data_IF_587269679186
#
_entry.id   IF_587269679186
#
_cell.length_a   1.000
_cell.length_b   1.000
_cell.length_c   1.000
_cell.angle_alpha   90.00
_cell.angle_beta   90.00
_cell.angle_gamma   90.00
#
_symmetry.space_group_name_H-M   'P 1'
#
loop_
_entity.id
_entity.type
_entity.pdbx_description
1 polymer ?
#
# COMPACT_ATOMS: atom_id res chain seq x y z
N UNK A 1 -11.53 -10.57 0.43
CA UNK A 1 -10.94 -11.58 1.59
C UNK A 1 -10.05 -10.91 3.09
N UNK A 2 -10.57 -11.76 3.92
CA UNK A 2 -9.77 -11.11 5.29
C UNK A 2 -8.35 -10.97 5.14
N UNK A 3 -7.37 -10.25 5.41
CA UNK A 3 -6.33 -9.69 5.59
C UNK A 3 -5.38 -10.18 6.89
N UNK A 4 -6.44 -9.64 7.62
CA UNK A 4 -5.45 -9.77 9.32
C UNK A 4 -6.89 -9.05 10.11
N UNK A 5 -6.85 -8.91 11.40
CA UNK A 5 -7.35 -8.43 12.77
C UNK A 5 -6.46 -7.50 13.04
N UNK A 6 -6.55 -6.31 12.37
CA UNK A 6 -6.03 -5.14 13.88
C UNK A 6 -6.19 -5.14 15.06
N UNK A 7 -4.79 -4.56 15.36
CA UNK A 7 -4.65 -4.42 17.16
C UNK A 7 -5.97 -3.33 17.44
N UNK A 8 -6.65 -2.62 16.89
CA UNK A 8 -7.73 -2.18 17.58
C UNK A 8 -9.03 -2.89 17.42
N UNK A 9 -8.77 -4.40 16.50
CA UNK A 9 -9.81 -5.49 16.48
C UNK A 9 -10.67 -5.02 15.42
N UNK A 10 -10.73 -3.90 14.60
CA UNK A 10 -10.97 -3.77 13.00
C UNK A 10 -10.63 -4.79 12.16
N UNK A 11 -11.27 -5.11 11.03
CA UNK A 11 -11.05 -6.28 10.69
C UNK A 11 -10.55 -5.61 9.45
N UNK A 12 -9.29 -6.17 8.31
CA UNK A 12 -8.84 -5.72 7.56
C UNK A 12 -9.35 -6.40 6.13
N UNK A 13 -9.58 -5.87 5.31
CA UNK A 13 -10.20 -6.78 4.23
C UNK A 13 -9.68 -5.87 2.61
N UNK A 14 -9.52 -7.35 2.14
CA UNK A 14 -8.80 -6.82 0.29
C UNK A 14 -9.90 -7.31 -0.41
N UNK A 15 -10.37 -6.23 -1.50
CA UNK A 15 -10.73 -6.83 -2.90
C UNK A 15 -10.53 -8.26 -3.10
N UNK A 16 -11.17 -8.89 -3.31
CA UNK A 16 -11.28 -10.59 -3.98
C UNK A 16 -10.33 -10.57 -5.85
N UNK A 17 -11.12 -9.63 -5.99
CA UNK A 17 -10.71 -8.69 -7.32
C UNK A 17 -9.93 -7.48 -7.48
N UNK A 18 -9.80 -7.45 -8.98
CA UNK A 18 -8.89 -5.87 -8.62
C UNK A 18 -10.38 -5.59 -9.09
N UNK A 19 -10.47 -4.13 -8.85
CA UNK A 19 -11.14 -3.05 -9.27
C UNK A 19 -11.62 -2.84 -10.73
N UNK A 20 -13.38 -2.93 -10.56
CA UNK A 20 -13.71 -2.56 -11.76
C UNK A 20 -14.81 -1.77 -11.89
N UNK A 21 -14.39 -0.97 -13.54
CA UNK A 21 -15.95 0.05 -13.47
C UNK A 21 -16.91 -0.54 -13.74
N UNK A 22 -18.32 0.07 -14.39
CA UNK A 22 -19.60 0.04 -14.02
C UNK A 22 -19.87 -1.46 -15.49
N UNK A 23 -18.60 -1.15 -16.03
CA UNK A 23 -18.81 -2.21 -17.08
C UNK A 23 -18.18 -3.45 -17.19
N UNK A 24 -17.53 -3.10 -15.89
CA UNK A 24 -16.89 -5.09 -15.38
C UNK A 24 -15.58 -4.91 -15.84
N UNK A 25 -14.93 -4.13 -16.85
CA UNK A 25 -13.64 -4.10 -16.77
C UNK A 25 -12.68 -3.21 -15.74
N UNK A 26 -11.84 -4.22 -15.69
CA UNK A 26 -10.46 -3.90 -15.11
C UNK A 26 -10.13 -2.52 -14.80
N UNK A 27 -10.06 -1.08 -13.88
CA UNK A 27 -9.25 -0.09 -13.93
C UNK A 27 -8.18 -0.34 -13.52
N UNK A 28 -7.26 0.18 -14.84
CA UNK A 28 -5.92 0.26 -14.28
C UNK A 28 -5.26 1.91 -14.54
N UNK A 29 -4.61 1.94 -13.69
CA UNK A 29 -4.13 4.03 -13.81
C UNK A 29 -2.43 3.57 -13.15
N UNK A 30 -1.90 4.48 -13.64
CA UNK A 30 -0.48 4.79 -12.84
C UNK A 30 -0.45 5.16 -11.01
N UNK A 31 0.48 4.45 -10.71
CA UNK A 31 0.39 5.27 -9.37
C UNK A 31 0.89 6.74 -8.69
N UNK A 32 1.43 7.67 -10.09
CA UNK A 32 1.57 8.87 -10.53
C UNK A 32 1.96 8.50 -12.08
N UNK A 33 1.36 9.50 -12.44
CA UNK A 33 1.61 10.46 -13.67
C UNK A 33 2.80 10.63 -14.14
N UNK A 34 3.56 11.92 -13.23
CA UNK A 34 4.97 11.87 -13.26
C UNK A 34 5.77 10.66 -12.24
N UNK A 35 7.33 10.44 -12.51
CA UNK A 35 8.08 9.84 -12.07
C UNK A 35 9.62 10.86 -12.12
N UNK A 36 9.45 11.79 -12.23
CA UNK A 36 11.03 12.50 -12.03
C UNK A 36 11.55 13.30 -10.99
N UNK A 37 10.81 12.91 -9.64
CA UNK A 37 11.11 13.19 -8.07
C UNK A 37 11.11 12.50 -7.24
N UNK A 38 11.52 12.64 -6.15
CA UNK A 38 10.98 11.52 -4.55
C UNK A 38 9.54 11.95 -4.55
N UNK A 39 8.97 13.10 -4.59
CA UNK A 39 7.61 12.85 -3.83
C UNK A 39 6.97 12.14 -4.17
N UNK A 40 7.50 11.44 -5.95
CA UNK A 40 6.10 10.63 -6.40
C UNK A 40 5.94 9.49 -6.30
N UNK A 41 6.29 9.14 -5.08
CA UNK A 41 6.87 7.51 -4.60
C UNK A 41 5.23 7.72 -3.97
N UNK A 42 4.77 8.64 -3.07
CA UNK A 42 3.61 8.72 -2.47
C UNK A 42 2.63 8.64 -2.67
N UNK A 43 1.72 8.07 -1.89
CA UNK A 43 0.33 7.75 -2.14
C UNK A 43 -0.59 9.40 -1.72
N UNK A 44 0.01 9.87 -0.80
CA UNK A 44 0.17 11.22 -1.21
C UNK A 44 1.95 12.39 -1.21
N UNK A 45 1.46 12.71 -1.73
CA UNK A 45 3.13 13.99 -1.80
C UNK A 45 2.94 15.42 -1.82
N UNK A 46 4.36 16.39 -0.78
CA UNK A 46 4.30 17.74 -0.93
C UNK A 46 4.66 17.93 -2.68
N UNK A 47 5.57 18.47 -2.49
CA UNK A 47 6.06 19.61 -3.73
C UNK A 47 7.35 19.15 -4.01
N UNK A 48 6.99 18.57 -5.38
CA UNK A 48 8.21 18.54 -6.39
C UNK A 48 9.34 19.32 -7.24
N UNK A 49 10.75 18.90 -6.90
CA UNK A 49 11.92 20.25 -6.78
C UNK A 49 12.13 20.76 -5.06
N UNK A 50 11.33 20.06 -4.31
CA UNK A 50 11.77 20.44 -3.25
C UNK A 50 13.38 19.94 -2.64
N UNK A 51 14.01 20.50 -1.98
CA UNK A 51 15.21 20.32 -0.86
C UNK A 51 15.52 19.79 0.12
N UNK A 52 13.94 19.66 0.69
CA UNK A 52 13.61 18.85 1.84
C UNK A 52 12.90 17.58 2.40
N UNK A 53 13.40 16.90 2.67
CA UNK A 53 12.35 15.49 3.11
C UNK A 53 10.95 15.62 3.69
N UNK A 54 11.14 16.95 4.02
CA UNK A 54 9.43 17.23 4.51
C UNK A 54 8.48 17.45 3.64
N UNK A 55 9.11 18.50 3.23
CA UNK A 55 8.51 19.52 2.02
C UNK A 55 8.41 18.39 0.73
N UNK A 56 8.65 17.67 0.66
CA UNK A 56 8.50 16.31 -0.39
C UNK A 56 7.70 15.56 -0.32
N UNK A 57 7.73 15.41 0.81
CA UNK A 57 6.71 14.19 1.40
C UNK A 57 5.28 14.62 2.15
N UNK A 58 5.13 15.82 2.76
CA UNK A 58 4.03 16.16 2.88
C UNK A 58 2.57 16.19 1.88
N UNK A 59 1.50 15.65 2.71
CA UNK A 59 0.41 15.13 2.16
C UNK A 59 -0.28 16.52 1.54
N UNK A 60 0.25 17.30 0.85
CA UNK A 60 -0.49 18.18 0.17
C UNK A 60 -1.04 17.64 -1.07
N UNK A 61 -0.68 16.92 -1.87
CA UNK A 61 -1.28 16.45 -3.44
C UNK A 61 -1.46 15.02 -3.20
N UNK A 62 -2.99 14.63 -3.62
CA UNK A 62 -3.26 13.38 -4.35
C UNK A 62 -2.34 12.31 -5.51
N UNK A 63 -2.02 11.33 -5.36
CA UNK A 63 -1.94 10.44 -6.40
C UNK A 63 -2.66 10.33 -7.12
N UNK A 64 -2.41 9.79 -8.46
CA UNK A 64 -3.00 9.50 -9.69
C UNK A 64 -3.76 7.91 -9.05
N UNK A 65 -3.50 7.06 -8.21
CA UNK A 65 -3.98 6.00 -7.89
C UNK A 65 -4.45 6.17 -6.58
N UNK A 66 -3.91 7.77 -5.79
CA UNK A 66 -5.26 7.45 -4.33
C UNK A 66 -6.66 8.38 -5.22
N UNK A 67 -6.71 9.15 -6.24
CA UNK A 67 -7.79 9.72 -7.11
C UNK A 67 -8.55 8.71 -7.56
N UNK A 68 -8.10 7.42 -8.09
CA UNK A 68 -8.48 6.15 -8.89
C UNK A 68 -9.17 5.46 -7.39
N UNK A 69 -8.92 4.94 -6.49
CA UNK A 69 -8.85 4.42 -5.11
C UNK A 69 -10.29 5.16 -4.63
N UNK A 70 -10.26 6.49 -4.13
CA UNK A 70 -11.13 7.19 -4.10
C UNK A 70 -12.30 7.47 -4.70
N UNK A 71 -12.25 7.53 -5.97
CA UNK A 71 -13.51 7.47 -6.86
C UNK A 71 -14.27 5.93 -6.65
N UNK A 72 -13.09 4.44 -6.53
CA UNK A 72 -13.98 3.28 -5.92
C UNK A 72 -14.63 3.76 -5.31
N UNK A 73 -14.27 4.18 -3.87
CA UNK A 73 -15.35 3.99 -3.02
C UNK A 73 -16.46 4.72 -3.12
N UNK A 74 -16.26 5.48 -4.05
CA UNK A 74 -17.71 6.63 -3.60
C UNK A 74 -18.53 5.76 -4.59
N UNK A 75 -18.32 5.42 -5.50
CA UNK A 75 -18.92 4.23 -7.02
C UNK A 75 -19.67 2.98 -5.87
N UNK A 76 -18.81 2.13 -4.72
CA UNK A 76 -19.37 0.88 -4.58
C UNK A 76 -19.58 0.99 -2.43
N UNK A 77 -18.99 1.60 -2.13
CA UNK A 77 -18.81 1.51 -0.48
C UNK A 77 -19.85 2.89 0.22
N UNK A 78 -19.62 4.01 -0.28
CA UNK A 78 -19.39 5.53 0.38
C UNK A 78 -21.34 5.14 0.71
N UNK A 79 -22.48 4.74 -0.07
CA UNK A 79 -23.59 4.82 0.14
C UNK A 79 -24.30 3.76 1.06
N UNK A 80 -23.46 2.62 1.06
CA UNK A 80 -24.04 1.39 1.76
C UNK A 80 -23.56 0.83 2.58
N UNK A 81 -22.01 1.11 2.64
CA UNK A 81 -21.12 0.62 3.95
C UNK A 81 -20.52 1.60 4.56
N UNK A 82 -20.14 2.84 4.39
CA UNK A 82 -19.64 4.08 4.96
C UNK A 82 -19.71 3.22 6.64
N UNK A 83 -21.29 3.66 7.05
CA UNK A 83 -21.03 3.49 8.59
C UNK A 83 -20.75 1.91 9.54
N UNK A 84 -20.29 0.97 8.40
CA UNK A 84 -19.09 0.13 8.67
C UNK A 84 -18.22 0.14 8.58
N UNK A 85 -17.53 0.83 8.31
CA UNK A 85 -16.16 1.32 8.08
C UNK A 85 -15.39 1.71 9.13
N UNK A 86 -14.17 1.17 9.74
CA UNK A 86 -13.03 1.70 10.59
C UNK A 86 -12.13 2.66 9.95
N UNK A 87 -11.68 3.58 10.65
CA UNK A 87 -10.76 4.77 10.33
C UNK A 87 -9.32 3.99 10.82
N UNK A 88 -9.32 2.79 10.35
CA UNK A 88 -7.65 2.28 10.80
C UNK A 88 -6.40 2.67 9.93
N UNK A 89 -5.33 2.78 10.31
CA UNK A 89 -4.50 3.26 9.67
C UNK A 89 -4.32 2.29 8.59
N UNK A 90 -4.12 3.15 7.25
CA UNK A 90 -2.77 2.91 6.40
C UNK A 90 -1.70 2.94 6.09
N UNK A 91 -0.68 2.70 5.99
CA UNK A 91 0.55 2.48 6.31
C UNK A 91 1.30 2.78 4.23
N UNK A 92 2.12 4.02 4.03
CA UNK A 92 2.66 4.55 2.73
C UNK A 92 4.04 4.50 3.40
N UNK A 93 5.00 3.62 3.77
CA UNK A 93 6.04 3.81 5.00
C UNK A 93 7.47 4.49 3.87
N UNK A 94 7.16 5.83 4.19
CA UNK A 94 8.66 6.64 2.84
C UNK A 94 9.85 6.39 3.83
N UNK A 95 9.59 5.86 4.86
CA UNK A 95 11.04 5.44 5.54
C UNK A 95 12.34 5.22 5.13
N UNK A 96 13.61 6.15 5.27
CA UNK A 96 14.33 5.81 4.09
C UNK A 96 15.16 4.57 4.72
N UNK A 97 16.55 4.05 3.76
CA UNK A 97 16.56 2.56 4.26
C UNK A 97 18.04 3.17 4.88
N UNK A 98 18.48 2.33 5.75
CA UNK A 98 19.33 2.62 6.55
C UNK A 98 20.65 1.67 6.52
N UNK A 99 20.68 0.71 5.68
CA UNK A 99 21.69 0.32 5.40
C UNK A 99 22.21 -0.26 3.43
N UNK A 100 23.10 0.30 3.61
CA UNK A 100 23.92 0.75 2.06
C UNK A 100 23.69 -0.46 0.99
N UNK A 101 22.47 -0.14 0.45
CA UNK A 101 22.04 -0.91 -1.12
C UNK A 101 23.00 -0.01 -2.06
N UNK A 102 24.14 -0.87 -2.24
CA UNK A 102 24.71 -0.48 -3.09
C UNK A 102 26.09 0.87 -2.71
N UNK A 103 26.67 0.68 -3.86
CA UNK A 103 28.16 1.78 -3.09
C UNK A 103 27.93 3.25 -2.35
N UNK A 104 26.54 3.54 -2.85
CA UNK A 104 26.02 5.46 -2.77
C UNK A 104 24.99 5.28 -1.40
N UNK A 105 25.25 5.85 -0.01
CA UNK A 105 24.42 5.31 1.17
C UNK A 105 23.71 6.74 1.47
N UNK A 106 23.76 7.93 0.17
CA UNK A 106 23.04 9.13 0.77
C UNK A 106 21.89 9.11 0.43
N UNK A 107 21.08 8.28 0.62
CA UNK A 107 19.02 8.45 0.45
C UNK A 107 19.34 9.51 0.91
N UNK A 108 18.54 11.10 0.51
CA UNK A 108 17.82 12.10 1.21
C UNK A 108 16.61 12.24 1.45
N UNK A 109 15.78 11.67 0.21
CA UNK A 109 14.55 11.20 0.21
C UNK A 109 13.83 12.85 -0.80
N UNK A 110 14.79 13.67 -1.38
CA UNK A 110 13.93 15.02 -2.12
C UNK A 110 14.46 14.83 -3.15
N UNK A 111 14.09 15.79 -3.98
CA UNK A 111 14.26 16.23 -5.33
C UNK A 111 14.28 15.07 -6.48
N UNK A 112 15.76 15.08 -6.95
CA UNK A 112 16.01 14.18 -8.07
C UNK A 112 17.49 13.19 -6.86
N UNK A 113 17.45 13.68 -6.01
CA UNK A 113 18.69 12.51 -5.14
C UNK A 113 18.56 11.04 -5.05
N UNK A 114 19.25 9.84 -5.71
CA UNK A 114 19.03 8.69 -5.55
C UNK A 114 18.60 8.47 -4.12
N UNK A 115 17.66 8.16 -3.87
CA UNK A 115 16.97 7.41 -2.92
C UNK A 115 16.44 5.73 -2.33
N UNK A 116 16.91 5.25 -1.19
CA UNK A 116 16.35 3.91 -1.20
C UNK A 116 15.23 3.57 0.18
N UNK A 117 14.44 3.41 0.06
CA UNK A 117 13.21 3.28 1.22
C UNK A 117 12.93 1.80 1.83
N UNK A 118 12.77 1.97 3.14
CA UNK A 118 13.21 0.98 3.96
C UNK A 118 12.64 -0.51 3.37
N UNK A 119 11.42 -0.06 2.45
CA UNK A 119 10.63 -1.97 2.02
C UNK A 119 11.83 -2.28 1.26
N UNK A 120 12.99 -1.80 0.55
CA UNK A 120 13.87 -2.31 -0.20
C UNK A 120 14.61 -3.48 0.58
N UNK A 121 14.88 -2.99 1.73
CA UNK A 121 15.44 -3.77 2.87
C UNK A 121 14.89 -4.68 3.41
N UNK A 122 13.73 -4.45 3.65
CA UNK A 122 12.91 -5.83 4.29
C UNK A 122 12.37 -6.65 3.69
N UNK A 123 11.95 -6.44 2.02
CA UNK A 123 11.15 -7.19 1.09
C UNK A 123 12.69 -7.93 -0.45
N UNK A 124 13.19 -6.80 -0.76
CA UNK A 124 14.07 -7.58 -2.05
C UNK A 124 15.47 -7.09 -1.64
N UNK A 125 16.29 -6.52 -0.91
CA UNK A 125 17.64 -6.89 -0.72
C UNK A 125 17.86 -6.95 0.81
N UNK A 126 17.54 -7.57 1.62
CA UNK A 126 17.89 -8.07 2.80
C UNK A 126 19.10 -8.81 2.89
N UNK A 127 19.97 -8.22 3.65
CA UNK A 127 21.52 -8.65 3.74
C UNK A 127 22.38 -9.29 2.61
N UNK A 128 22.17 -8.32 1.71
CA UNK A 128 23.09 -8.54 0.19
C UNK A 128 22.36 -9.97 -0.53
N UNK A 129 21.57 -10.91 -0.17
CA UNK A 129 21.34 -12.25 -0.80
C UNK A 129 19.96 -12.06 -1.81
N UNK A 130 19.48 -12.56 -2.14
CA UNK A 130 18.31 -12.73 -2.99
C UNK A 130 17.62 -14.21 -2.35
N UNK A 131 17.67 -14.29 -0.98
CA UNK A 131 16.85 -15.36 -0.39
C UNK A 131 15.85 -14.44 0.31
N UNK A 132 14.83 -15.23 -0.01
CA UNK A 132 13.68 -14.24 0.53
C UNK A 132 13.29 -15.41 2.44
N UNK A 133 13.97 -16.06 2.77
CA UNK A 133 14.12 -16.93 3.80
C UNK A 133 14.61 -15.41 4.74
N UNK A 134 15.26 -14.57 4.44
CA UNK A 134 15.88 -12.91 4.71
C UNK A 134 14.76 -12.46 4.67
N UNK A 135 13.80 -12.22 4.13
CA UNK A 135 13.02 -10.91 4.36
C UNK A 135 12.38 -10.97 5.75
N UNK A 136 12.04 -9.71 5.93
CA UNK A 136 11.75 -9.74 7.11
C UNK A 136 10.69 -7.67 6.98
N UNK A 137 9.61 -8.57 6.95
CA UNK A 137 8.37 -7.75 6.74
C UNK A 137 7.89 -7.38 7.98
N UNK A 138 6.96 -6.05 8.10
CA UNK A 138 6.57 -5.35 9.44
C UNK A 138 5.28 -5.28 8.71
N UNK A 139 4.17 -5.29 9.68
CA UNK A 139 3.10 -4.83 10.35
C UNK A 139 2.95 -3.44 10.73
N UNK A 140 4.33 -2.98 11.31
CA UNK A 140 4.58 -1.78 11.84
C UNK A 140 4.58 -0.57 10.86
N UNK A 141 4.24 0.48 10.89
CA UNK A 141 4.31 1.73 9.83
C UNK A 141 5.12 2.34 10.39
N UNK A 142 6.19 3.25 9.48
CA UNK A 142 7.21 3.88 10.02
C UNK A 142 7.78 4.14 11.09
N UNK A 143 8.36 3.28 11.46
CA UNK A 143 8.96 3.41 12.90
C UNK A 143 9.92 4.73 13.02
N UNK A 144 10.90 4.80 12.18
CA UNK A 144 11.39 6.28 12.31
C UNK A 144 10.20 7.83 13.35
N UNK A 145 10.79 8.00 14.03
CA UNK A 145 10.23 8.91 15.46
C UNK A 145 9.17 9.82 14.44
N UNK A 146 9.84 10.49 13.20
CA UNK A 146 8.93 12.14 13.08
C UNK A 146 8.68 11.85 11.42
N UNK A 147 8.09 10.64 10.68
CA UNK A 147 7.54 10.23 9.78
C UNK A 147 5.89 9.87 9.71
N UNK A 148 5.37 11.14 10.26
CA UNK A 148 4.01 11.22 10.12
C UNK A 148 3.00 11.33 8.67
N UNK A 149 4.08 11.32 7.68
CA UNK A 149 4.00 11.21 6.23
C UNK A 149 3.39 10.13 5.84
N UNK A 150 4.01 9.12 6.35
CA UNK A 150 3.39 7.94 5.91
C UNK A 150 2.44 6.77 6.59
N UNK A 151 1.67 7.87 7.85
CA UNK A 151 0.52 7.13 8.49
C UNK A 151 -1.16 7.75 8.19
N UNK A 152 -1.50 6.92 7.29
CA UNK A 152 -2.73 7.88 6.61
C UNK A 152 -3.94 7.04 7.69
N UNK A 153 -4.91 8.11 7.60
CA UNK A 153 -6.46 7.82 8.41
C UNK A 153 -6.96 9.01 7.93
N UNK A 154 -8.35 9.35 8.51
CA UNK A 154 -9.74 10.16 8.03
C UNK A 154 -9.23 11.79 8.80
N UNK A 155 -8.98 10.90 9.95
CA UNK A 155 -9.20 11.86 11.18
C UNK A 155 -7.59 11.40 11.70
N UNK A 156 -6.90 12.80 12.16
CA UNK A 156 -6.06 12.81 12.75
C UNK A 156 -6.23 12.34 14.45
N UNK A 157 -4.63 11.20 14.99
CA UNK A 157 -5.19 10.30 15.92
C UNK A 157 -4.14 9.48 16.28
N UNK A 158 -3.67 9.37 17.89
CA UNK A 158 -2.67 9.15 18.46
C UNK A 158 -3.28 7.31 18.55
N UNK A 159 -1.83 6.82 17.77
CA UNK A 159 -1.94 5.14 18.06
C UNK A 159 -1.25 4.90 19.42
N UNK A 160 -1.38 3.33 19.43
CA UNK A 160 -1.00 2.80 20.52
C UNK A 160 0.28 2.88 21.38
N UNK A 161 0.97 2.88 20.10
CA UNK A 161 2.68 3.11 20.38
C UNK A 161 3.05 4.80 20.58
N UNK A 162 2.03 5.62 20.68
CA UNK A 162 2.24 7.29 20.86
C UNK A 162 2.45 7.78 19.45
N UNK A 163 2.81 7.62 18.52
CA UNK A 163 2.81 8.16 17.06
C UNK A 163 1.31 8.49 16.74
N UNK A 164 1.64 9.46 15.85
CA UNK A 164 0.64 10.04 15.12
C UNK A 164 0.26 10.01 13.92
N UNK A 165 -1.01 9.81 13.26
CA UNK A 165 -1.78 9.51 12.01
C UNK A 165 -1.79 10.89 11.76
N UNK A 166 -1.92 11.09 10.01
CA UNK A 166 -1.45 12.22 9.51
C UNK A 166 -3.45 12.98 9.46
N UNK A 167 -4.44 12.44 9.13
CA UNK A 167 -5.77 12.98 9.32
C UNK A 167 -5.99 13.26 7.84
N UNK A 168 -4.97 12.98 6.31
CA UNK A 168 -5.24 13.46 5.29
C UNK A 168 -5.79 12.52 4.04
N UNK A 169 -6.23 11.50 4.59
CA UNK A 169 -7.31 10.79 3.44
C UNK A 169 -8.55 11.33 4.02
N UNK A 170 -9.25 11.51 2.55
CA UNK A 170 -10.88 11.73 2.32
C UNK A 170 -11.77 10.97 2.66
N UNK A 171 -11.20 9.37 2.55
CA UNK A 171 -12.39 8.09 3.00
C UNK A 171 -11.31 7.38 3.15
N UNK A 172 -11.87 6.12 4.35
CA UNK A 172 -11.43 5.11 4.71
C UNK A 172 -11.04 3.73 4.37
N UNK A 173 -10.08 4.11 2.75
CA UNK A 173 -9.97 3.45 2.09
C UNK A 173 -8.74 3.73 1.39
N UNK A 174 -7.93 2.47 1.31
CA UNK A 174 -6.29 2.25 0.38
C UNK A 174 -5.86 1.20 -0.02
N UNK A 175 -4.65 0.97 0.01
CA UNK A 175 -4.19 -0.51 -0.72
C UNK A 175 -3.53 -1.01 0.10
N UNK A 176 -2.86 -2.34 0.18
CA UNK A 176 -2.18 -3.28 0.67
C UNK A 176 -0.76 -2.32 1.03
N UNK A 177 0.23 -2.64 2.22
CA UNK A 177 1.54 -2.65 1.78
C UNK A 177 2.34 -3.59 1.34
N UNK A 178 3.28 -3.96 0.62
CA UNK A 178 3.84 -5.03 0.33
C UNK A 178 4.59 -5.90 1.39
N UNK A 179 4.57 -5.40 2.71
CA UNK A 179 4.67 -5.99 3.72
C UNK A 179 3.70 -6.82 4.02
N UNK A 180 2.24 -6.48 3.79
CA UNK A 180 1.40 -7.23 4.29
C UNK A 180 1.03 -8.41 3.32
N UNK A 181 1.37 -7.87 2.18
CA UNK A 181 1.50 -8.92 0.72
C UNK A 181 2.36 -10.53 1.15
N UNK A 182 3.74 -9.77 1.45
CA UNK A 182 4.62 -10.66 2.30
C UNK A 182 4.32 -11.73 3.05
N UNK A 183 3.50 -10.91 3.90
CA UNK A 183 3.09 -12.10 5.26
C UNK A 183 1.99 -12.68 4.80
N UNK A 184 1.15 -12.47 3.80
CA UNK A 184 0.10 -13.16 2.92
C UNK A 184 0.97 -14.86 2.62
N UNK A 185 1.93 -14.37 2.30
CA UNK A 185 3.26 -15.82 1.62
C UNK A 185 3.31 -15.79 0.15
N UNK A 186 3.42 -13.75 -0.28
CA UNK A 186 4.17 -13.66 -1.53
C UNK A 186 5.74 -13.34 -1.37
N UNK A 187 5.98 -13.96 -2.29
CA UNK A 187 7.63 -14.08 -2.62
C UNK A 187 7.66 -13.28 -3.03
N UNK A 188 9.35 -12.21 -3.15
CA UNK A 188 10.10 -11.59 -3.95
C UNK A 188 10.37 -11.99 -5.87
N UNK A 189 10.81 -10.94 -6.39
CA UNK A 189 11.02 -11.58 -7.95
C UNK A 189 11.81 -12.53 -8.45
N UNK A 190 11.33 -13.67 -8.81
CA UNK A 190 11.90 -14.53 -9.49
C UNK A 190 11.65 -16.21 -8.58
N UNK A 191 10.51 -16.13 -7.59
CA UNK A 191 9.83 -16.93 -6.81
C UNK A 191 8.59 -16.88 -6.74
N UNK A 192 8.21 -17.70 -7.33
CA UNK A 192 6.20 -18.01 -7.80
C UNK A 192 6.02 -18.70 -6.06
N UNK A 193 5.26 -18.68 -5.59
CA UNK A 193 4.26 -18.77 -4.65
C UNK A 193 2.54 -18.85 -5.19
N UNK A 194 1.77 -19.41 -5.91
CA UNK A 194 0.43 -19.78 -5.74
C UNK A 194 0.05 -19.66 -5.51
N UNK A 195 0.46 -20.30 -3.64
CA UNK A 195 -0.23 -20.62 -2.99
C UNK A 195 -0.43 -19.63 -1.71
N UNK A 196 0.05 -18.48 -1.90
CA UNK A 196 -0.01 -17.29 -1.16
C UNK A 196 -1.70 -16.65 -0.96
N UNK A 197 -1.83 -16.66 0.68
CA UNK A 197 -3.18 -16.53 1.09
C UNK A 197 -4.48 -15.61 -0.06
N UNK A 198 -3.88 -14.44 -0.42
CA UNK A 198 -4.72 -13.50 -0.80
C UNK A 198 -4.32 -12.98 -2.78
N UNK A 199 -3.72 -14.38 -3.06
CA UNK A 199 -3.65 -14.99 -4.17
C UNK A 199 -5.34 -15.16 -5.21
N UNK A 200 -5.08 -14.32 -6.22
CA UNK A 200 -6.05 -15.00 -7.33
C UNK A 200 -6.11 -15.27 -8.21
N UNK A 201 -6.19 -16.50 -8.82
CA UNK A 201 -5.75 -17.18 -10.63
C UNK A 201 -6.46 -16.44 -11.29
N UNK A 202 -7.35 -15.92 -10.82
CA UNK A 202 -8.81 -15.24 -12.10
C UNK A 202 -7.94 -13.97 -12.03
N UNK A 203 -7.10 -13.17 -11.17
CA UNK A 203 -6.32 -11.70 -11.81
C UNK A 203 -5.32 -12.15 -12.87
N UNK A 204 -5.08 -12.21 -13.98
CA UNK A 204 -4.00 -12.49 -15.05
C UNK A 204 -3.36 -10.60 -14.82
N UNK A 205 -2.92 -10.10 -14.25
CA UNK A 205 -2.60 -8.31 -14.42
C UNK A 205 -1.86 -8.09 -13.04
N UNK A 206 -0.84 -7.11 -13.19
CA UNK A 206 -0.05 -6.47 -12.04
C UNK A 206 -0.77 -5.67 -11.23
N UNK A 207 -0.99 -5.58 -10.06
CA UNK A 207 -1.52 -4.64 -9.15
C UNK A 207 -0.66 -3.77 -8.04
N UNK A 208 -0.65 -2.38 -7.79
CA UNK A 208 -0.10 -1.89 -7.38
C UNK A 208 -0.37 -1.97 -6.00
N UNK A 209 0.62 -1.48 -4.52
CA UNK A 209 0.83 -1.72 -3.09
C UNK A 209 1.24 -0.57 -2.79
N UNK A 210 0.98 0.01 -1.58
CA UNK A 210 1.44 1.58 -1.23
C UNK A 210 2.98 1.48 -0.58
N UNK A 211 3.54 0.44 -1.32
CA UNK A 211 5.36 0.43 -0.70
C UNK A 211 6.05 1.44 -1.23
N UNK A 212 6.64 2.60 -1.27
CA UNK A 212 7.23 3.24 -2.36
C UNK A 212 8.75 2.13 -2.14
N UNK A 213 9.92 1.84 -3.21
CA UNK A 213 10.78 1.27 -2.88
C UNK A 213 11.96 2.38 -3.38
N UNK A 214 12.22 3.05 -4.10
CA UNK A 214 13.33 3.85 -4.50
C UNK A 214 13.10 5.05 -5.62
N UNK A 215 13.87 5.98 -5.44
CA UNK A 215 14.21 6.97 -6.38
C UNK A 215 15.34 6.84 -7.43
N UNK A 216 16.03 6.13 -8.58
CA UNK A 216 17.29 6.31 -9.16
C UNK A 216 17.70 7.01 -9.91
N UNK A 217 17.37 8.21 -9.66
CA UNK A 217 17.87 9.59 -10.07
C UNK A 217 17.32 10.08 -11.38
N UNK A 218 16.21 9.51 -11.77
CA UNK A 218 15.30 9.93 -12.82
C UNK A 218 14.16 8.88 -13.18
N UNK A 219 13.48 8.13 -12.02
CA UNK A 219 12.34 7.36 -11.72
C UNK A 219 11.95 7.02 -10.32
N UNK A 220 10.83 7.40 -10.11
CA UNK A 220 9.98 7.13 -8.99
C UNK A 220 9.18 5.59 -9.29
N UNK A 221 10.02 4.29 -8.26
CA UNK A 221 9.65 3.33 -8.23
C UNK A 221 8.88 2.41 -7.27
N UNK A 222 7.57 2.05 -7.08
CA UNK A 222 6.72 1.50 -6.13
C UNK A 222 6.52 -0.37 -6.73
N UNK A 223 6.34 -0.95 -5.20
CA UNK A 223 6.17 -2.12 -5.64
C UNK A 223 5.06 -2.61 -5.81
N UNK A 224 4.87 -4.03 -6.27
CA UNK A 224 3.72 -4.06 -7.22
C UNK A 224 3.92 -5.72 -6.96
N UNK A 225 2.56 -6.42 -7.01
CA UNK A 225 2.26 -7.87 -7.24
C UNK A 225 2.13 -7.89 -8.98
N UNK A 226 3.12 -9.11 -9.10
CA UNK A 226 3.00 -9.85 -10.36
C UNK A 226 2.20 -11.29 -10.17
N UNK A 227 1.04 -10.94 -10.47
CA UNK A 227 -0.34 -12.39 -10.56
C UNK A 227 -0.02 -13.08 -11.02
N UNK A 228 1.17 -13.69 -12.06
CA UNK A 228 1.04 -14.59 -13.11
C UNK A 228 2.31 -15.29 -12.37
N UNK A 229 3.38 -15.07 -11.51
CA UNK A 229 4.47 -15.51 -10.78
C UNK A 229 3.94 -15.35 -9.57
N UNK A 230 3.35 -14.77 -9.49
CA UNK A 230 2.69 -14.57 -7.31
C UNK A 230 3.50 -13.90 -6.52
N UNK A 231 4.54 -13.06 -7.28
CA UNK A 231 5.53 -12.28 -6.49
C UNK A 231 5.77 -11.25 -6.48
N UNK A 232 6.34 -10.53 -5.84
CA UNK A 232 6.58 -8.82 -5.31
C UNK A 232 7.57 -8.66 -6.35
N UNK A 233 7.57 -7.45 -7.13
CA UNK A 233 8.24 -6.92 -7.98
C UNK A 233 7.98 -5.64 -7.81
N UNK A 234 9.06 -4.41 -8.18
CA UNK A 234 8.85 -2.86 -8.12
C UNK A 234 8.76 -2.49 -10.04
N UNK A 235 7.77 -1.36 -10.02
CA UNK A 235 7.93 -0.59 -11.04
C UNK A 235 8.22 0.59 -11.36
N UNK A 236 8.18 1.17 -12.14
CA UNK A 236 7.71 2.97 -12.54
C UNK A 236 6.51 3.33 -12.09
N UNK A 237 6.30 4.30 -11.38
CA UNK A 237 4.97 5.25 -11.19
C UNK A 237 4.39 5.44 -12.00
N UNK A 238 4.72 5.85 -13.15
CA UNK A 238 4.18 6.22 -14.40
C UNK A 238 3.42 5.29 -15.16
N UNK A 239 3.55 3.72 -14.79
CA UNK A 239 3.10 2.83 -15.22
C UNK A 239 1.61 1.94 -15.18
N UNK A 240 0.88 1.74 -15.91
CA UNK A 240 -0.77 1.53 -16.03
C UNK A 240 -1.05 -0.12 -15.26
N UNK A 241 -1.22 0.32 -13.76
CA UNK A 241 -1.60 -1.18 -13.67
C UNK A 241 -3.04 -0.93 -12.66
N UNK A 242 -3.38 -2.38 -12.28
CA UNK A 242 -4.79 -2.23 -11.26
C UNK A 242 -4.35 -2.25 -9.95
N UNK A 243 -5.65 -2.25 -9.51
CA UNK A 243 -5.08 -1.65 -7.83
C UNK A 243 -6.40 -3.17 -7.56
N UNK A 244 -5.91 -3.01 -6.05
CA UNK A 244 -7.28 -4.04 -5.16
C UNK A 244 -7.61 -3.06 -4.10
N UNK A 245 -8.76 -2.63 -4.18
CA UNK A 245 -9.11 -1.56 -3.23
C UNK A 245 -8.88 -2.82 -1.38
N UNK A 246 -8.71 -1.93 -0.49
CA UNK A 246 -8.56 -1.90 0.86
C UNK A 246 -9.19 -1.70 2.35
N UNK A 247 -10.25 -1.91 2.77
CA UNK A 247 -10.00 -1.62 3.95
C UNK A 247 -10.73 -2.15 5.18
N UNK A 248 -11.06 -0.99 6.11
CA UNK A 248 -11.45 -1.72 7.54
C UNK A 248 -12.86 -1.79 8.09
N UNK A 249 -13.11 -3.22 8.31
CA UNK A 249 -14.48 -3.31 9.12
C UNK A 249 -14.52 -2.41 10.66
N UNK A 250 -15.05 -2.16 11.13
CA UNK A 250 -15.55 -1.98 12.86
C UNK A 250 -15.73 -3.46 13.17
N UNK A 251 -14.99 -3.39 14.41
CA UNK A 251 -15.02 -4.80 15.30
C UNK A 251 -16.15 -4.96 15.88
N UNK A 252 -17.49 -4.66 15.80
CA UNK A 252 -18.66 -4.48 16.28
C UNK A 252 -19.70 -5.00 15.18
N UNK A 253 -19.58 -4.94 14.06
CA UNK A 253 -20.00 -5.47 12.63
C UNK A 253 -20.68 -6.68 13.34
N UNK A 254 -21.84 -6.84 13.01
CA UNK A 254 -22.68 -7.87 12.69
C UNK A 254 -22.54 -8.90 11.14
N UNK A 255 -22.57 -10.32 11.06
CA UNK A 255 -22.16 -10.84 9.96
C UNK A 255 -23.88 -12.08 9.98
N UNK A 256 -23.74 -12.60 8.82
CA UNK A 256 -24.05 -13.49 8.28
C UNK A 256 -23.39 -14.75 7.59
N UNK A 257 -23.76 -16.41 7.54
CA UNK A 257 -22.95 -16.56 6.70
C UNK A 257 -21.51 -17.29 7.46
N UNK A 258 -21.37 -18.23 6.90
CA UNK A 258 -19.98 -19.70 7.38
C UNK A 258 -18.63 -18.93 7.29
N UNK A 259 -18.60 -18.04 6.07
CA UNK A 259 -17.50 -17.43 5.67
C UNK A 259 -16.72 -18.70 4.72
N UNK A 260 -17.45 -19.60 4.15
CA UNK A 260 -16.89 -20.17 3.07
C UNK A 260 -17.35 -19.65 1.38
N UNK A 261 -16.95 -19.81 0.21
CA UNK A 261 -17.19 -19.69 -0.80
C UNK A 261 -18.42 -20.11 -1.10
N UNK A 262 -19.52 -21.08 -0.89
CA UNK A 262 -20.61 -21.28 -0.80
C UNK A 262 -21.84 -20.50 -0.16
N UNK A 263 -21.14 -20.05 1.12
CA UNK A 263 -21.78 -19.29 2.36
C UNK A 263 -20.96 -18.16 2.72
N UNK A 264 -20.38 -17.35 2.24
CA UNK A 264 -19.27 -16.31 2.49
C UNK A 264 -20.47 -14.98 3.40
N UNK A 265 -19.20 -14.64 4.16
CA UNK A 265 -20.09 -13.61 5.15
C UNK A 265 -20.83 -12.65 4.27
N UNK A 266 -22.08 -11.63 4.69
CA UNK A 266 -22.57 -11.06 4.80
C UNK A 266 -23.06 -9.89 5.85
N UNK A 267 -22.65 -8.82 5.65
CA UNK A 267 -22.82 -7.92 6.45
C UNK A 267 -24.54 -7.44 6.85
N UNK A 268 -25.11 -7.93 8.04
CA UNK A 268 -26.11 -7.67 8.65
C UNK A 268 -26.37 -5.90 8.69
N UNK A 269 -27.17 -4.96 7.49
CA UNK A 269 -27.52 -4.04 7.34
C UNK A 269 -28.31 -4.14 8.11
N UNK A 270 -28.89 -3.08 9.32
CA UNK A 270 -29.88 -2.14 10.21
C UNK A 270 -30.95 -1.39 9.05
#
# INVERSE_FOLDING_TARGET
>A
RIVRINGDGSIRLILDDVAKDSSGNSIKTAFNTNKDDNAYVGYMYGTPGSTTYDTTHENKNDSTIKIAVDRWYEDNLKTNYANYLSDTLFCGDKTLAESGIGSNNTSTGYGVNITYYSSIERLIYSTGTTDITTSTPTLKCAEKVNDNYSRYTTTKSTLPDGKETNGNLKYPIGLLTADEVAYAGAYKYNQTNKSFYIYNNNITIFWWTLAPISFSGANALILRVNNSSADLYYNYVNTSYAFRPTVNLKYNVKFTGTGISADPYKIVTE
#
